data_IF_891012178932
#
_entry.id   IF_891012178932
#
_cell.length_a   1.000
_cell.length_b   1.000
_cell.length_c   1.000
_cell.angle_alpha   90.00
_cell.angle_beta   90.00
_cell.angle_gamma   90.00
#
_symmetry.space_group_name_H-M   'P 1'
#
loop_
_entity.id
_entity.type
_entity.pdbx_description
1 polymer ?
#
# COMPACT_ATOMS: atom_id res chain seq x y z
N UNK A 1 -5.33 -2.94 -12.39
CA UNK A 1 -5.98 -3.76 -12.03
C UNK A 1 -4.46 -4.52 -11.85
N UNK A 2 -3.74 -4.84 -11.04
CA UNK A 2 -2.44 -5.56 -11.16
C UNK A 2 -2.17 -5.43 -9.58
N UNK A 3 -2.02 -6.84 -8.86
CA UNK A 3 -1.46 -6.87 -7.24
C UNK A 3 0.14 -6.31 -7.28
N UNK A 4 0.43 -5.42 -6.58
CA UNK A 4 1.34 -5.16 -5.51
C UNK A 4 1.63 -5.39 -4.68
N UNK A 5 3.26 -5.23 -4.11
CA UNK A 5 3.52 -5.59 -2.84
C UNK A 5 4.78 -4.10 -2.61
N UNK A 6 5.03 -4.05 -1.11
CA UNK A 6 5.96 -2.37 -0.63
C UNK A 6 7.17 -3.40 -0.10
N UNK A 7 8.18 -3.10 -1.25
CA UNK A 7 9.15 -4.03 -0.44
C UNK A 7 10.34 -2.82 0.24
N UNK A 8 10.92 -2.70 1.55
CA UNK A 8 12.08 -2.12 2.11
C UNK A 8 13.28 -2.21 0.79
N UNK A 9 13.47 -1.49 0.58
CA UNK A 9 14.89 -1.19 -0.26
C UNK A 9 16.08 -2.03 0.40
N UNK A 10 16.16 -2.61 0.56
CA UNK A 10 16.71 -3.54 1.27
C UNK A 10 16.34 -4.96 1.25
N UNK A 11 15.44 -5.43 0.64
CA UNK A 11 14.87 -6.27 0.43
C UNK A 11 15.57 -7.50 -0.21
N UNK A 12 15.76 -8.50 0.62
CA UNK A 12 16.88 -10.20 -0.33
C UNK A 12 15.60 -10.59 -1.27
N UNK A 13 16.24 -11.45 -2.02
CA UNK A 13 15.18 -11.76 -3.29
C UNK A 13 14.26 -13.23 -3.16
N UNK A 14 13.99 -13.20 -2.06
CA UNK A 14 13.38 -14.33 -1.67
C UNK A 14 11.64 -14.55 -2.22
N UNK A 15 10.97 -12.91 -2.34
CA UNK A 15 10.07 -12.72 -3.25
C UNK A 15 10.21 -13.39 -4.31
N UNK A 16 11.33 -13.39 -5.81
CA UNK A 16 10.73 -14.15 -6.64
C UNK A 16 10.83 -15.93 -6.56
N UNK A 17 11.16 -16.56 -5.25
CA UNK A 17 10.72 -17.94 -5.38
C UNK A 17 9.23 -17.88 -4.59
N UNK A 18 8.60 -16.87 -4.10
CA UNK A 18 7.07 -17.14 -3.70
C UNK A 18 6.52 -16.48 -4.70
N UNK A 19 6.78 -15.54 -5.63
CA UNK A 19 5.46 -14.62 -6.60
C UNK A 19 6.04 -14.44 -7.99
N UNK A 20 5.44 -14.72 -8.73
CA UNK A 20 5.39 -14.06 -9.74
C UNK A 20 5.82 -12.91 -10.10
N UNK A 21 6.75 -12.58 -10.13
CA UNK A 21 6.95 -11.44 -10.54
C UNK A 21 7.13 -10.84 -11.59
N UNK A 22 6.18 -10.24 -12.35
CA UNK A 22 6.58 -9.36 -13.91
C UNK A 22 6.91 -8.04 -14.14
N UNK A 23 7.50 -7.37 -12.84
CA UNK A 23 8.14 -6.13 -12.79
C UNK A 23 8.48 -5.61 -11.62
N UNK A 24 9.30 -5.13 -11.70
CA UNK A 24 9.76 -3.79 -10.54
C UNK A 24 9.96 -2.55 -10.51
N UNK A 25 9.41 -1.53 -9.83
CA UNK A 25 9.40 -0.60 -9.56
C UNK A 25 10.04 0.29 -8.75
N UNK A 26 11.14 0.79 -8.75
CA UNK A 26 11.91 1.92 -7.44
C UNK A 26 11.40 3.11 -7.22
N UNK A 27 11.13 3.03 -6.27
CA UNK A 27 10.38 4.52 -6.24
C UNK A 27 11.23 5.84 -6.08
N UNK A 28 10.65 6.84 -5.36
CA UNK A 28 11.21 7.95 -5.50
C UNK A 28 11.80 8.27 -3.70
N UNK A 29 12.60 9.25 -3.54
CA UNK A 29 13.65 9.35 -2.70
C UNK A 29 14.15 10.78 -2.07
N UNK A 30 14.53 11.17 -0.82
CA UNK A 30 14.80 13.08 -1.00
C UNK A 30 16.17 12.58 -0.82
N UNK A 31 17.19 11.45 -0.97
CA UNK A 31 18.55 11.75 -0.81
C UNK A 31 19.12 11.71 -2.08
N UNK A 32 20.55 11.97 -2.22
CA UNK A 32 21.21 11.97 -3.21
C UNK A 32 22.25 10.60 -3.08
N UNK A 33 22.11 10.03 -4.33
CA UNK A 33 23.01 8.38 -4.79
C UNK A 33 24.50 8.62 -4.09
N UNK A 34 25.03 9.83 -3.56
CA UNK A 34 26.31 9.76 -3.61
C UNK A 34 26.39 10.22 -2.16
N UNK A 35 24.93 10.27 -1.13
CA UNK A 35 25.42 10.44 0.44
C UNK A 35 25.84 9.32 0.79
N UNK A 36 26.52 9.36 2.04
CA UNK A 36 26.91 8.36 2.92
C UNK A 36 26.09 7.51 3.57
N UNK A 37 25.42 6.26 3.15
CA UNK A 37 23.95 5.69 3.64
C UNK A 37 22.80 5.56 2.65
N UNK A 38 23.36 6.55 1.49
CA UNK A 38 22.27 6.56 0.70
C UNK A 38 21.95 5.25 0.11
N UNK A 39 19.95 5.12 0.50
CA UNK A 39 19.65 3.59 0.08
C UNK A 39 19.71 3.10 -1.22
N UNK A 40 20.45 1.83 -1.72
CA UNK A 40 21.04 1.23 -3.25
C UNK A 40 20.30 -0.03 -3.37
N UNK A 41 19.63 -0.04 -4.22
CA UNK A 41 19.43 -1.35 -4.60
C UNK A 41 19.44 -2.60 -4.96
N UNK A 42 18.82 -3.68 -4.13
CA UNK A 42 20.59 -4.76 -4.10
C UNK A 42 20.38 -5.44 -5.43
N UNK A 43 21.78 -5.93 -5.59
CA UNK A 43 21.87 -6.56 -7.35
C UNK A 43 20.89 -7.79 -7.87
N UNK A 44 20.17 -8.35 -7.30
CA UNK A 44 18.90 -9.21 -7.31
C UNK A 44 17.65 -8.19 -8.37
N UNK A 45 17.82 -6.97 -7.97
CA UNK A 45 16.81 -6.43 -8.71
C UNK A 45 16.80 -5.99 -10.05
N UNK A 46 18.22 -6.18 -10.33
CA UNK A 46 19.25 -6.15 -12.00
C UNK A 46 18.89 -7.16 -12.49
N UNK A 47 19.07 -8.34 -11.82
CA UNK A 47 19.02 -9.51 -12.30
C UNK A 47 18.25 -10.59 -12.07
N UNK A 48 16.93 -10.07 -11.96
CA UNK A 48 15.49 -10.66 -11.56
C UNK A 48 15.17 -11.08 -13.03
N UNK A 49 15.61 -10.50 -14.20
CA UNK A 49 15.19 -10.30 -15.69
C UNK A 49 13.91 -10.23 -16.08
N UNK A 50 13.36 -9.26 -14.93
CA UNK A 50 12.07 -8.62 -15.06
C UNK A 50 12.09 -7.49 -15.47
N UNK A 51 10.86 -6.62 -16.35
CA UNK A 51 11.11 -5.14 -16.34
C UNK A 51 11.51 -3.90 -15.22
N UNK A 52 11.88 -3.40 -15.42
CA UNK A 52 12.08 -2.24 -13.94
C UNK A 52 11.74 -0.93 -14.64
N UNK A 53 11.29 0.15 -13.83
CA UNK A 53 10.71 1.59 -14.07
C UNK A 53 11.63 2.43 -12.71
N UNK A 54 12.34 2.93 -12.66
CA UNK A 54 13.30 3.97 -11.90
C UNK A 54 11.84 5.25 -11.89
N UNK A 55 11.49 5.37 -10.23
CA UNK A 55 11.17 6.93 -10.72
C UNK A 55 11.93 7.95 -9.49
N UNK A 56 11.98 9.33 -10.00
CA UNK A 56 12.59 10.04 -9.23
C UNK A 56 13.93 9.43 -8.95
N UNK A 57 14.11 9.20 -7.26
CA UNK A 57 15.45 8.49 -7.06
C UNK A 57 15.77 7.42 -7.74
N UNK A 58 14.88 6.81 -7.98
CA UNK A 58 14.96 5.26 -8.78
C UNK A 58 15.59 5.31 -9.88
N UNK A 59 15.17 6.20 -10.97
CA UNK A 59 15.78 6.40 -11.89
C UNK A 59 17.21 7.02 -11.93
N UNK A 60 17.72 7.79 -10.47
CA UNK A 60 19.00 8.10 -10.12
C UNK A 60 20.18 6.83 -10.16
N UNK A 61 19.36 5.93 -9.20
CA UNK A 61 20.03 4.64 -8.95
C UNK A 61 20.35 3.52 -9.97
N UNK A 62 19.42 3.67 -10.70
CA UNK A 62 19.78 2.60 -11.93
C UNK A 62 20.75 3.47 -12.69
N UNK A 63 21.02 4.83 -13.07
CA UNK A 63 21.52 5.80 -13.41
C UNK A 63 23.05 5.28 -13.07
N UNK A 64 23.25 5.62 -11.52
CA UNK A 64 24.32 5.20 -10.74
C UNK A 64 25.09 3.60 -10.73
N UNK A 65 24.41 3.20 -10.33
CA UNK A 65 24.23 1.77 -10.31
C UNK A 65 24.90 0.98 -11.68
N UNK A 66 24.67 1.41 -13.27
CA UNK A 66 24.84 0.70 -14.23
C UNK A 66 26.05 1.44 -14.43
N UNK A 67 26.42 2.00 -14.32
CA UNK A 67 27.60 3.06 -14.69
C UNK A 67 27.73 4.21 -15.35
N UNK A 68 26.38 5.00 -15.23
CA UNK A 68 26.25 6.54 -15.65
C UNK A 68 26.58 7.36 -14.42
N UNK A 69 26.43 9.19 -14.81
CA UNK A 69 26.98 9.80 -13.71
C UNK A 69 25.92 10.80 -13.46
N UNK A 70 25.37 10.99 -12.08
CA UNK A 70 24.20 11.70 -11.47
C UNK A 70 24.96 13.05 -10.47
N UNK A 71 24.27 14.22 -10.77
CA UNK A 71 24.99 15.31 -10.47
C UNK A 71 24.32 15.89 -10.10
N UNK A 72 24.36 17.14 -8.89
CA UNK A 72 23.23 18.04 -8.31
C UNK A 72 22.84 18.95 -9.26
N UNK A 73 21.84 18.95 -9.61
CA UNK A 73 21.07 20.12 -10.24
C UNK A 73 21.52 21.84 -10.02
N UNK A 74 21.89 22.34 -10.85
CA UNK A 74 21.88 24.06 -10.69
C UNK A 74 20.71 24.45 -10.35
N UNK A 75 19.49 24.17 -10.13
CA UNK A 75 18.45 24.37 -9.65
C UNK A 75 17.89 23.46 -9.39
N UNK A 76 17.37 23.33 -7.56
CA UNK A 76 16.24 22.15 -7.78
C UNK A 76 15.00 22.41 -8.26
N UNK A 77 14.48 21.65 -9.07
CA UNK A 77 12.99 21.66 -9.75
C UNK A 77 12.06 20.97 -8.27
N UNK A 78 11.23 21.64 -7.52
CA UNK A 78 10.42 21.15 -7.19
C UNK A 78 8.84 21.65 -7.88
N UNK A 79 8.13 20.98 -8.24
CA UNK A 79 6.71 21.48 -8.74
C UNK A 79 6.61 20.80 -10.22
N UNK A 80 5.67 22.00 -10.95
CA UNK A 80 5.26 21.57 -12.38
C UNK A 80 6.47 22.04 -13.48
N UNK A 81 6.39 21.00 -14.27
CA UNK A 81 7.26 21.04 -15.30
C UNK A 81 6.62 20.41 -16.63
N UNK A 82 7.12 20.60 -17.48
CA UNK A 82 6.50 20.38 -18.90
C UNK A 82 7.57 19.19 -19.44
N UNK A 83 7.40 18.12 -20.03
CA UNK A 83 8.60 16.93 -20.28
C UNK A 83 7.92 17.15 -22.10
N UNK A 84 8.97 17.33 -23.40
CA UNK A 84 8.95 16.84 -24.26
C UNK A 84 10.01 16.06 -24.63
N UNK A 85 8.22 15.06 -25.37
CA UNK A 85 9.09 13.76 -25.91
C UNK A 85 10.20 13.93 -27.35
N UNK A 86 11.12 13.05 -27.38
CA UNK A 86 12.49 13.61 -27.73
C UNK A 86 11.97 12.84 -29.45
N UNK A 87 10.94 12.47 -29.69
CA UNK A 87 10.31 12.24 -30.95
C UNK A 87 10.25 10.63 -30.97
N UNK A 88 10.78 9.87 -30.46
CA UNK A 88 11.28 8.25 -31.08
C UNK A 88 9.96 7.55 -29.98
N UNK A 89 8.94 7.26 -30.47
CA UNK A 89 7.79 5.94 -30.44
C UNK A 89 8.57 4.57 -29.55
N UNK A 90 8.24 4.74 -28.18
CA UNK A 90 8.15 3.76 -27.31
C UNK A 90 6.75 3.50 -26.23
N UNK A 91 6.61 2.39 -25.90
CA UNK A 91 6.18 1.38 -25.24
C UNK A 91 5.19 2.36 -23.74
N UNK A 92 6.35 2.96 -23.18
CA UNK A 92 6.10 3.60 -21.89
C UNK A 92 4.99 5.23 -22.07
N UNK A 93 5.39 5.84 -23.52
CA UNK A 93 4.69 7.03 -23.98
C UNK A 93 3.55 6.59 -25.02
N UNK A 94 2.88 5.10 -25.12
CA UNK A 94 1.60 5.33 -26.19
C UNK A 94 1.00 6.12 -25.75
N UNK A 95 0.46 6.62 -26.45
CA UNK A 95 -1.02 7.64 -26.64
C UNK A 95 -0.47 8.74 -25.57
N UNK A 96 0.42 9.11 -25.34
CA UNK A 96 1.20 10.14 -24.52
C UNK A 96 0.80 11.17 -25.48
N UNK A 97 0.78 13.02 -25.06
CA UNK A 97 1.15 13.88 -25.98
C UNK A 97 2.39 14.20 -25.79
N UNK A 98 2.66 15.04 -27.24
CA UNK A 98 3.81 15.38 -27.41
C UNK A 98 4.73 16.08 -25.95
N UNK A 99 4.25 17.34 -25.47
CA UNK A 99 4.21 17.96 -24.25
C UNK A 99 3.78 17.59 -23.27
N UNK A 100 3.92 16.69 -21.99
CA UNK A 100 2.94 16.31 -20.92
C UNK A 100 3.84 16.87 -19.89
N UNK A 101 2.40 17.43 -19.35
CA UNK A 101 2.41 18.16 -17.49
C UNK A 101 2.71 16.92 -16.40
N UNK A 102 4.25 17.54 -15.85
CA UNK A 102 4.48 16.45 -14.67
C UNK A 102 4.67 17.39 -13.51
N UNK A 103 4.80 16.65 -12.58
CA UNK A 103 5.32 17.03 -11.52
C UNK A 103 6.81 16.40 -10.63
N UNK A 104 7.61 17.45 -11.44
CA UNK A 104 8.93 17.17 -10.70
C UNK A 104 9.58 17.33 -9.08
N UNK A 105 10.40 16.60 -8.28
CA UNK A 105 10.44 16.72 -7.49
C UNK A 105 12.34 15.96 -6.82
N UNK A 106 13.29 16.55 -7.84
CA UNK A 106 14.40 15.96 -7.73
C UNK A 106 15.48 17.66 -7.41
N UNK A 107 16.94 16.82 -6.60
CA UNK A 107 17.95 18.03 -6.14
C UNK A 107 18.83 17.71 -7.17
N UNK A 108 18.74 16.22 -8.12
CA UNK A 108 19.92 15.66 -8.92
C UNK A 108 19.21 15.66 -10.00
N UNK A 109 20.59 15.42 -11.03
CA UNK A 109 19.89 15.09 -12.15
C UNK A 109 21.01 14.07 -12.91
N UNK A 110 20.69 13.63 -14.23
CA UNK A 110 21.31 12.64 -15.02
C UNK A 110 22.20 13.53 -15.58
N UNK A 111 24.20 13.31 -15.81
CA UNK A 111 24.56 13.39 -16.38
C UNK A 111 24.87 13.32 -17.67
N UNK A 112 25.17 11.76 -17.53
CA UNK A 112 25.51 10.81 -18.26
C UNK A 112 24.89 9.47 -17.92
N UNK A 113 24.25 9.15 -19.11
CA UNK A 113 23.50 7.80 -19.49
C UNK A 113 24.17 6.54 -19.06
N UNK A 114 23.69 5.62 -18.75
CA UNK A 114 24.60 4.27 -18.67
C UNK A 114 24.54 4.00 -20.03
N UNK A 115 25.63 3.04 -20.46
CA UNK A 115 25.64 2.32 -21.65
C UNK A 115 24.51 1.12 -21.74
N UNK A 116 24.04 1.80 -23.29
CA UNK A 116 23.33 1.28 -23.86
C UNK A 116 21.94 1.37 -23.20
N UNK A 117 21.85 2.84 -22.83
CA UNK A 117 20.65 3.93 -22.76
C UNK A 117 20.47 4.57 -23.23
N UNK A 118 19.27 5.39 -24.11
CA UNK A 118 19.12 6.54 -24.61
C UNK A 118 18.11 7.54 -23.64
N UNK A 119 17.89 8.80 -24.11
CA UNK A 119 17.45 9.97 -23.33
C UNK A 119 16.13 9.63 -24.44
N UNK A 120 15.21 9.99 -23.76
CA UNK A 120 14.04 9.63 -24.34
C UNK A 120 12.49 10.88 -23.96
N UNK A 121 12.67 11.96 -23.09
CA UNK A 121 12.21 13.15 -23.12
C UNK A 121 13.29 14.07 -22.19
N UNK A 122 13.16 15.53 -22.25
CA UNK A 122 13.55 16.29 -21.64
C UNK A 122 12.84 17.50 -20.82
N UNK A 123 13.24 18.01 -20.21
CA UNK A 123 12.28 19.15 -19.58
C UNK A 123 13.80 20.11 -19.65
N UNK A 124 12.91 21.57 -19.18
CA UNK A 124 13.69 22.77 -19.25
C UNK A 124 15.37 22.59 -18.34
N UNK A 125 14.82 22.37 -16.79
CA UNK A 125 15.67 22.16 -16.15
C UNK A 125 16.63 20.77 -15.56
N UNK A 126 15.81 19.45 -16.98
CA UNK A 126 16.53 18.56 -16.60
C UNK A 126 16.71 17.63 -18.59
N UNK A 127 17.47 17.78 -18.78
CA UNK A 127 17.95 17.00 -20.33
C UNK A 127 17.81 15.90 -19.89
N UNK A 128 17.48 14.77 -18.94
CA UNK A 128 17.35 13.71 -19.17
C UNK A 128 16.31 13.73 -18.29
N UNK A 129 14.88 13.63 -18.75
CA UNK A 129 13.82 13.62 -17.72
C UNK A 129 13.08 12.56 -17.62
N UNK A 130 13.79 11.46 -18.79
CA UNK A 130 13.41 10.16 -19.26
C UNK A 130 14.44 9.24 -19.59
N UNK A 131 15.03 8.09 -19.75
CA UNK A 131 15.95 7.24 -19.81
C UNK A 131 14.92 6.06 -20.28
N UNK A 132 15.34 5.27 -21.15
CA UNK A 132 14.96 3.72 -21.53
C UNK A 132 16.52 3.11 -21.81
N UNK A 133 16.61 2.03 -21.96
CA UNK A 133 17.08 0.55 -22.17
C UNK A 133 17.27 0.24 -23.65
N UNK A 134 17.86 -0.14 -24.75
CA UNK A 134 17.69 -0.37 -26.13
C UNK A 134 16.88 -1.84 -26.05
N UNK A 135 16.97 -2.15 -25.05
CA UNK A 135 16.01 -4.00 -25.15
C UNK A 135 14.10 -3.36 -24.79
N UNK A 136 14.07 -2.04 -24.33
CA UNK A 136 12.77 -1.86 -23.60
C UNK A 136 12.13 -2.01 -22.78
N UNK A 137 12.81 -2.56 -21.51
CA UNK A 137 12.99 -3.36 -20.58
C UNK A 137 13.36 -2.57 -18.86
N UNK A 138 13.94 -1.72 -19.34
CA UNK A 138 14.55 -0.84 -17.86
C UNK A 138 14.42 0.54 -18.18
N UNK A 139 13.67 0.85 -17.67
CA UNK A 139 12.96 2.91 -17.99
C UNK A 139 13.35 3.89 -16.46
N UNK A 140 13.61 4.78 -16.68
CA UNK A 140 13.94 5.90 -15.57
C UNK A 140 13.11 7.20 -16.03
N UNK A 141 12.25 7.92 -15.27
CA UNK A 141 11.79 8.97 -15.21
C UNK A 141 12.00 9.84 -13.64
N UNK A 142 12.13 10.93 -14.39
CA UNK A 142 12.27 12.23 -13.51
C UNK A 142 11.65 12.80 -12.34
N UNK A 143 10.25 12.41 -12.76
CA UNK A 143 9.22 12.95 -12.64
C UNK A 143 8.14 11.44 -11.92
N UNK A 144 7.09 11.71 -10.83
CA UNK A 144 5.94 11.24 -9.97
C UNK A 144 4.97 11.06 -11.09
N UNK A 145 4.62 10.08 -11.81
CA UNK A 145 3.50 9.82 -12.04
C UNK A 145 2.29 9.06 -11.42
N UNK A 146 2.38 9.13 -10.44
CA UNK A 146 1.71 9.05 -9.22
C UNK A 146 0.86 9.62 -8.66
N UNK A 147 0.88 10.79 -8.80
CA UNK A 147 0.47 11.83 -8.37
C UNK A 147 -0.44 12.35 -9.14
N UNK A 148 -1.53 13.37 -8.71
CA UNK A 148 -2.42 13.94 -9.49
C UNK A 148 -2.09 14.86 -10.49
N UNK A 149 -0.65 15.65 -9.79
CA UNK A 149 -0.58 16.68 -10.63
C UNK A 149 0.31 16.41 -12.32
N UNK A 150 0.25 14.92 -12.04
CA UNK A 150 0.75 14.74 -13.98
C UNK A 150 -0.50 13.92 -14.02
N UNK A 151 -1.15 14.80 -15.31
CA UNK A 151 -2.38 14.22 -15.64
C UNK A 151 -2.61 12.90 -16.63
N UNK A 152 -1.29 12.68 -17.24
CA UNK A 152 -1.20 11.55 -17.76
C UNK A 152 -0.54 10.21 -17.40
N UNK A 153 -0.02 10.87 -15.87
CA UNK A 153 0.74 9.47 -15.35
C UNK A 153 0.39 7.87 -15.18
N UNK A 154 -0.92 7.97 -14.83
CA UNK A 154 -1.47 6.89 -14.81
C UNK A 154 -1.55 6.02 -16.03
N UNK A 155 -1.62 6.82 -17.22
CA UNK A 155 -1.52 6.07 -18.72
C UNK A 155 0.10 5.59 -18.58
N UNK A 156 1.23 6.25 -18.53
CA UNK A 156 2.62 5.66 -17.84
C UNK A 156 2.61 4.47 -17.22
N UNK A 157 2.11 4.62 -15.69
CA UNK A 157 1.82 2.83 -15.63
C UNK A 157 1.18 2.14 -15.75
N UNK A 158 0.23 2.40 -16.75
CA UNK A 158 -0.76 1.80 -17.61
C UNK A 158 0.25 0.72 -18.26
N UNK A 159 1.20 1.85 -18.93
CA UNK A 159 1.85 1.29 -20.48
C UNK A 159 3.11 0.69 -19.84
N UNK A 160 3.63 0.99 -18.84
CA UNK A 160 4.81 -0.07 -17.82
C UNK A 160 4.33 -1.29 -17.58
N UNK A 161 2.85 -1.39 -16.88
CA UNK A 161 2.12 -2.40 -16.31
C UNK A 161 1.82 -3.53 -17.22
N UNK A 162 0.80 -2.91 -18.43
CA UNK A 162 0.51 -4.00 -19.23
C UNK A 162 0.98 -4.15 -20.53
N UNK A 163 1.55 -2.77 -20.74
CA UNK A 163 2.71 -3.02 -22.18
C UNK A 163 3.93 -3.86 -22.01
N UNK A 164 4.69 -2.81 -20.79
CA UNK A 164 6.31 -3.59 -20.96
C UNK A 164 6.09 -4.93 -20.06
N UNK A 165 5.54 -5.08 -19.06
CA UNK A 165 5.46 -6.21 -17.80
C UNK A 165 4.19 -7.53 -18.11
N UNK A 166 3.74 -6.91 -19.28
CA UNK A 166 2.50 -7.55 -19.84
C UNK A 166 1.53 -8.15 -18.55
N UNK A 167 1.35 -7.41 -17.52
CA UNK A 167 0.06 -7.46 -16.53
C UNK A 167 -1.09 -8.25 -17.14
N UNK A 168 -2.13 -8.61 -16.49
CA UNK A 168 -2.72 -9.62 -17.39
C UNK A 168 -4.53 -8.72 -16.74
N UNK A 169 -4.07 -7.90 -15.74
CA UNK A 169 -4.98 -7.32 -15.24
C UNK A 169 -6.26 -7.45 -14.45
N UNK A 170 -6.24 -8.75 -13.39
CA UNK A 170 -6.75 -9.60 -12.86
C UNK A 170 -7.26 -9.50 -11.74
N UNK A 171 -6.36 -8.49 -11.13
CA UNK A 171 -7.03 -7.71 -9.90
C UNK A 171 -8.16 -7.05 -9.70
N UNK A 172 -9.09 -7.38 -10.00
CA UNK A 172 -10.41 -6.96 -9.86
C UNK A 172 -10.93 -7.31 -8.39
N UNK A 173 -12.04 -6.26 -7.82
CA UNK A 173 -12.91 -6.60 -6.46
C UNK A 173 -13.20 -8.15 -6.94
N UNK A 174 -13.69 -8.49 -8.20
CA UNK A 174 -14.95 -9.42 -7.90
C UNK A 174 -13.49 -11.18 -7.83
N UNK A 175 -12.72 -10.80 -8.14
CA UNK A 175 -11.46 -12.01 -8.21
C UNK A 175 -11.01 -11.80 -7.10
N UNK A 176 -10.80 -10.86 -6.58
CA UNK A 176 -10.34 -10.45 -5.12
C UNK A 176 -11.44 -11.33 -4.00
N UNK A 177 -12.75 -10.98 -3.75
CA UNK A 177 -13.60 -11.32 -3.26
C UNK A 177 -13.94 -13.14 -3.66
N UNK A 178 -13.56 -13.43 -4.28
CA UNK A 178 -13.03 -14.78 -4.88
C UNK A 178 -12.41 -16.32 -4.43
N UNK A 179 -11.09 -14.71 -4.31
CA UNK A 179 -9.88 -15.69 -3.92
C UNK A 179 -9.80 -15.62 -2.36
N UNK A 180 -10.07 -14.20 -1.35
CA UNK A 180 -10.34 -14.04 -0.60
C UNK A 180 -11.33 -15.06 0.36
N UNK A 181 -12.38 -15.52 -0.13
CA UNK A 181 -13.22 -16.13 0.17
C UNK A 181 -12.89 -18.00 0.44
N UNK A 182 -11.87 -18.79 -0.97
CA UNK A 182 -11.48 -19.57 -1.09
C UNK A 182 -10.43 -19.77 0.05
N UNK A 183 -9.48 -18.90 0.35
CA UNK A 183 -8.35 -18.78 1.40
C UNK A 183 -8.84 -18.72 2.70
N UNK A 184 -9.98 -17.97 2.79
CA UNK A 184 -10.65 -18.20 4.27
C UNK A 184 -10.97 -19.57 4.55
N UNK A 185 -11.59 -20.42 3.82
CA UNK A 185 -12.34 -21.59 3.50
C UNK A 185 -11.20 -22.72 4.41
N UNK A 186 -10.12 -22.52 2.89
CA UNK A 186 -8.95 -23.26 3.42
C UNK A 186 -7.83 -23.02 4.59
N UNK A 187 -7.90 -21.64 5.05
CA UNK A 187 -7.33 -21.53 6.53
C UNK A 187 -8.12 -22.10 7.60
N UNK A 188 -9.40 -21.52 7.29
CA UNK A 188 -10.16 -21.72 9.10
C UNK A 188 -10.57 -23.76 9.17
N UNK A 189 -10.85 -23.94 7.85
CA UNK A 189 -11.32 -25.61 7.66
C UNK A 189 -12.59 -25.91 8.64
N UNK A 190 -12.85 -26.58 9.12
CA UNK A 190 -13.95 -26.74 9.94
C UNK A 190 -13.99 -25.85 11.76
N UNK A 191 -12.91 -24.80 11.89
CA UNK A 191 -12.86 -23.99 13.08
C UNK A 191 -13.85 -23.40 12.95
N UNK A 192 -13.95 -22.14 13.89
CA UNK A 192 -15.46 -21.67 14.64
C UNK A 192 -13.88 -20.37 14.61
N UNK A 193 -14.76 -18.97 13.95
CA UNK A 193 -14.36 -17.78 14.25
C UNK A 193 -15.17 -16.66 14.72
N UNK A 194 -14.44 -15.29 15.83
CA UNK A 194 -15.00 -14.73 16.27
C UNK A 194 -14.65 -13.64 15.56
N UNK A 195 -15.12 -11.99 15.26
CA UNK A 195 -15.11 -11.09 15.04
C UNK A 195 -15.81 -9.67 15.83
N UNK A 196 -14.41 -8.60 16.23
CA UNK A 196 -15.20 -7.65 16.74
C UNK A 196 -15.38 -6.72 15.78
N UNK A 197 -16.91 -6.42 15.47
CA UNK A 197 -17.51 -5.50 15.14
C UNK A 197 -17.10 -4.26 15.63
N UNK A 198 -17.16 -2.94 15.05
CA UNK A 198 -17.14 -1.53 15.47
C UNK A 198 -18.37 -0.89 14.39
N UNK A 199 -18.98 -1.34 13.64
CA UNK A 199 -19.87 -0.57 12.67
C UNK A 199 -18.81 0.22 11.60
N UNK A 200 -17.57 0.21 11.66
CA UNK A 200 -16.63 0.39 10.63
C UNK A 200 -16.91 -0.27 9.21
N UNK A 201 -16.78 0.49 8.38
CA UNK A 201 -16.24 -0.50 6.74
C UNK A 201 -15.90 -1.30 7.30
N UNK A 202 -14.47 -1.86 7.62
CA UNK A 202 -13.29 -2.59 7.24
C UNK A 202 -13.98 -3.74 7.95
N UNK A 203 -14.13 -4.03 9.24
CA UNK A 203 -14.72 -4.60 10.31
C UNK A 203 -16.38 -5.01 9.50
N UNK A 204 -16.69 -4.28 8.58
CA UNK A 204 -18.07 -4.95 8.20
C UNK A 204 -17.93 -5.43 7.37
N UNK A 205 -16.73 -5.03 6.06
CA UNK A 205 -16.42 -5.95 5.07
C UNK A 205 -16.07 -7.42 5.70
N UNK A 206 -15.15 -7.25 6.71
CA UNK A 206 -14.40 -8.84 6.82
C UNK A 206 -15.72 -9.86 7.59
N UNK A 207 -16.79 -9.09 8.38
CA UNK A 207 -17.30 -9.88 8.47
C UNK A 207 -18.50 -10.50 7.48
N UNK A 208 -18.79 -9.83 5.99
CA UNK A 208 -19.04 -10.18 5.14
C UNK A 208 -18.75 -10.78 4.09
N UNK A 209 -17.15 -11.18 4.16
CA UNK A 209 -16.24 -12.18 3.58
C UNK A 209 -15.99 -13.26 4.19
N UNK A 210 -15.68 -13.42 5.69
CA UNK A 210 -15.92 -14.67 6.51
C UNK A 210 -17.49 -14.91 6.80
N UNK A 211 -18.50 -14.56 7.16
CA UNK A 211 -19.52 -15.45 6.89
C UNK A 211 -20.17 -15.98 5.44
N UNK A 212 -19.57 -15.12 4.23
CA UNK A 212 -19.82 -15.60 3.04
C UNK A 212 -19.66 -16.89 2.62
N UNK A 213 -17.88 -17.00 3.38
CA UNK A 213 -16.77 -18.44 3.48
C UNK A 213 -17.65 -19.47 4.15
N UNK A 214 -18.06 -19.43 5.90
CA UNK A 214 -18.54 -20.36 6.31
C UNK A 214 -19.40 -20.11 7.45
N UNK A 215 -20.28 -19.31 6.61
CA UNK A 215 -21.81 -18.90 7.21
C UNK A 215 -21.56 -18.61 8.39
N UNK A 216 -22.60 -19.41 9.38
CA UNK A 216 -23.00 -19.39 11.16
C UNK A 216 -21.82 -19.86 11.83
N UNK A 217 -20.68 -20.41 11.46
CA UNK A 217 -19.12 -20.95 12.07
C UNK A 217 -18.19 -19.05 12.39
N UNK A 218 -19.09 -18.63 11.83
CA UNK A 218 -18.83 -16.83 12.40
C UNK A 218 -19.51 -16.32 13.71
N UNK A 219 -18.96 -15.76 14.62
CA UNK A 219 -20.05 -14.93 15.70
C UNK A 219 -19.52 -13.54 15.75
N UNK A 220 -20.18 -12.80 15.27
CA UNK A 220 -19.75 -11.37 15.37
C UNK A 220 -19.77 -10.52 16.76
N UNK A 221 -19.08 -10.04 17.87
CA UNK A 221 -19.52 -9.67 18.90
C UNK A 221 -19.23 -7.38 18.59
N UNK A 222 -20.61 -7.11 19.04
CA UNK A 222 -20.62 -5.74 18.85
C UNK A 222 -20.40 -5.29 20.16
N UNK A 223 -19.54 -4.31 20.29
CA UNK A 223 -19.83 -3.71 21.64
C UNK A 223 -19.95 -2.07 21.54
N UNK A 224 -21.00 -1.71 22.33
CA UNK A 224 -21.30 -0.32 22.36
C UNK A 224 -20.81 -0.14 23.49
N UNK A 225 -19.66 1.08 23.46
CA UNK A 225 -19.05 1.81 24.47
C UNK A 225 -19.68 2.85 24.69
N UNK A 226 -20.95 3.42 24.45
CA UNK A 226 -21.30 4.55 24.86
C UNK A 226 -20.79 6.10 24.60
N UNK A 227 -19.37 5.79 23.35
CA UNK A 227 -19.23 7.04 22.80
C UNK A 227 -19.83 7.08 21.26
N UNK A 228 -20.19 6.24 20.39
CA UNK A 228 -20.63 6.48 19.47
C UNK A 228 -21.83 7.37 19.14
N UNK A 229 -21.75 7.86 17.71
CA UNK A 229 -22.81 8.17 16.78
C UNK A 229 -24.30 8.35 17.53
N UNK A 230 -25.25 9.63 17.35
CA UNK A 230 -26.20 9.32 17.84
C UNK A 230 -27.09 8.16 16.78
N UNK A 231 -27.82 7.29 17.45
CA UNK A 231 -28.24 6.15 16.24
C UNK A 231 -27.22 5.60 15.92
N UNK A 232 -26.23 4.73 16.03
CA UNK A 232 -25.09 3.96 15.44
C UNK A 232 -25.05 3.01 16.05
N UNK A 233 -25.27 2.49 17.16
CA UNK A 233 -25.68 1.29 17.71
C UNK A 233 -26.85 0.34 16.88
N UNK A 234 -27.57 1.16 17.00
CA UNK A 234 -29.45 0.52 16.41
C UNK A 234 -29.10 0.47 14.65
N UNK A 235 -28.68 1.47 14.47
CA UNK A 235 -28.33 0.77 12.57
C UNK A 235 -27.42 -0.09 12.30
N UNK A 236 -26.03 -0.33 13.52
CA UNK A 236 -25.61 -1.21 13.22
C UNK A 236 -26.33 -2.73 13.39
N UNK A 237 -26.91 -3.14 14.39
CA UNK A 237 -27.78 -4.15 15.11
C UNK A 237 -28.77 -4.36 13.94
N UNK A 238 -29.70 -3.57 13.75
CA UNK A 238 -30.39 -3.44 12.71
C UNK A 238 -29.97 -3.76 11.39
N UNK A 239 -28.68 -3.41 10.49
CA UNK A 239 -27.93 -3.90 9.31
C UNK A 239 -27.70 -5.46 9.45
N UNK A 240 -27.38 -5.56 10.66
CA UNK A 240 -26.26 -6.90 10.97
C UNK A 240 -27.53 -7.86 10.76
N UNK A 241 -28.37 -7.80 11.32
CA UNK A 241 -29.52 -8.68 11.89
C UNK A 241 -30.52 -8.93 10.82
N UNK A 242 -31.08 -7.77 10.03
CA UNK A 242 -31.80 -7.80 8.99
C UNK A 242 -31.25 -8.34 7.72
N UNK A 243 -30.11 -7.51 7.43
CA UNK A 243 -29.46 -8.02 5.65
C UNK A 243 -28.26 -9.10 5.93
N UNK A 244 -27.62 -9.60 6.48
CA UNK A 244 -26.49 -10.00 6.68
C UNK A 244 -26.16 -11.83 7.19
N UNK A 245 -27.68 -11.61 8.20
CA UNK A 245 -27.66 -13.29 8.54
C UNK A 245 -26.63 -13.76 9.69
N UNK A 246 -25.97 -12.86 9.70
CA UNK A 246 -24.74 -13.49 10.63
C UNK A 246 -25.09 -13.44 12.22
N UNK A 247 -24.15 -14.38 12.96
CA UNK A 247 -24.76 -14.59 14.53
C UNK A 247 -23.86 -12.80 15.10
N UNK A 248 -24.69 -12.42 15.68
CA UNK A 248 -24.43 -10.83 16.73
C UNK A 248 -24.47 -11.67 18.51
N UNK A 249 -23.31 -10.95 18.70
CA UNK A 249 -23.96 -11.06 20.17
C UNK A 249 -23.71 -9.19 20.27
N UNK A 250 -24.68 -8.35 21.04
CA UNK A 250 -24.71 -7.12 21.23
C UNK A 250 -24.31 -6.96 22.86
N UNK A 251 -23.51 -6.16 22.73
CA UNK A 251 -23.30 -5.86 24.06
C UNK A 251 -23.32 -4.28 24.74
N UNK A 252 -24.17 -3.71 25.68
CA UNK A 252 -24.19 -2.47 26.18
C UNK A 252 -23.46 -2.46 27.17
N UNK A 253 -21.84 -1.93 26.80
CA UNK A 253 -21.12 -1.97 27.81
C UNK A 253 -21.14 0.31 28.37
N UNK A 254 -21.86 0.78 27.96
CA UNK A 254 -22.37 2.26 28.02
C UNK A 254 -22.01 2.80 29.61
N UNK A 255 -22.62 1.83 30.42
CA UNK A 255 -22.65 2.70 31.84
C UNK A 255 -20.87 2.20 32.24
N UNK A 256 -20.36 1.15 31.69
CA UNK A 256 -19.11 0.66 31.91
C UNK A 256 -17.58 1.32 31.48
N UNK A 257 -18.13 2.03 30.56
CA UNK A 257 -17.00 2.94 29.47
C UNK A 257 -16.95 4.39 30.37
N UNK A 258 -18.42 4.64 30.26
CA UNK A 258 -18.52 5.74 31.18
C UNK A 258 -18.03 6.15 32.67
N UNK A 259 -17.87 5.18 33.30
CA UNK A 259 -17.89 4.58 34.67
C UNK A 259 -15.86 4.96 34.33
N UNK A 260 -15.36 4.07 33.57
CA UNK A 260 -14.23 4.03 33.78
C UNK A 260 -13.26 5.46 33.23
N UNK A 261 -13.68 5.84 32.30
CA UNK A 261 -13.70 7.44 32.05
C UNK A 261 -13.98 8.68 32.68
N UNK A 262 -14.59 8.24 34.13
CA UNK A 262 -15.16 9.55 34.93
C UNK A 262 -13.69 10.14 35.49
N UNK A 263 -13.57 11.45 35.40
CA UNK A 263 -12.36 12.17 35.83
C UNK A 263 -11.28 12.38 35.01
N UNK A 264 -10.85 11.32 33.74
CA UNK A 264 -9.88 11.04 32.86
C UNK A 264 -9.84 12.19 31.89
N UNK A 265 -8.65 13.27 32.01
CA UNK A 265 -8.74 14.18 31.31
C UNK A 265 -7.76 14.14 29.85
N UNK A 266 -6.62 13.11 30.43
CA UNK A 266 -5.17 12.87 29.46
C UNK A 266 -6.15 12.10 28.78
N UNK A 267 -5.74 12.58 27.29
CA UNK A 267 -6.25 11.87 26.00
C UNK A 267 -5.36 10.50 26.15
N UNK A 268 -4.32 9.99 26.24
CA UNK A 268 -3.33 8.77 26.28
C UNK A 268 -3.86 7.79 27.15
N UNK A 269 -4.21 8.58 28.65
CA UNK A 269 -5.18 7.65 29.44
C UNK A 269 -6.47 7.46 29.16
N UNK A 270 -7.48 8.18 28.45
CA UNK A 270 -8.60 7.34 27.79
C UNK A 270 -8.63 6.73 26.73
N UNK A 271 -7.28 6.35 25.95
CA UNK A 271 -6.96 5.34 24.44
C UNK A 271 -6.79 4.30 25.69
N UNK A 272 -6.03 4.19 26.22
CA UNK A 272 -5.45 3.16 27.03
C UNK A 272 -6.85 2.39 27.95
N UNK A 273 -7.80 3.05 28.65
CA UNK A 273 -8.85 2.96 29.36
C UNK A 273 -10.63 2.16 28.26
N UNK A 274 -10.04 2.73 27.18
CA UNK A 274 -11.20 2.35 26.73
C UNK A 274 -10.66 1.21 26.04
N UNK A 275 -9.67 1.21 25.32
CA UNK A 275 -8.96 -0.15 25.06
C UNK A 275 -8.95 -1.55 25.77
N UNK A 276 -8.80 -1.28 27.31
CA UNK A 276 -8.55 -2.29 28.49
C UNK A 276 -10.02 -2.47 28.52
N UNK A 277 -11.11 -2.13 28.66
CA UNK A 277 -12.27 -1.93 28.83
C UNK A 277 -13.08 -2.66 27.65
N UNK A 278 -12.95 -2.49 26.42
CA UNK A 278 -13.02 -3.28 25.30
C UNK A 278 -12.22 -4.68 25.38
N UNK A 279 -11.28 -5.02 25.89
CA UNK A 279 -10.90 -6.40 25.82
C UNK A 279 -11.43 -6.94 26.71
N UNK A 280 -11.80 -5.98 27.98
CA UNK A 280 -12.42 -7.41 29.17
C UNK A 280 -13.27 -7.29 29.06
N UNK A 281 -14.83 -6.84 27.93
CA UNK A 281 -15.92 -7.11 27.56
C UNK A 281 -15.60 -8.32 26.58
N UNK A 282 -14.89 -8.20 25.74
CA UNK A 282 -14.96 -8.98 24.50
C UNK A 282 -14.05 -10.40 25.30
N UNK A 283 -13.52 -10.59 25.94
CA UNK A 283 -13.04 -11.62 26.85
C UNK A 283 -13.71 -12.34 28.04
N UNK A 284 -14.62 -11.04 28.31
CA UNK A 284 -15.78 -12.02 29.14
C UNK A 284 -16.93 -12.72 27.91
N UNK A 285 -17.57 -12.19 27.00
CA UNK A 285 -18.25 -12.34 26.19
C UNK A 285 -17.59 -14.00 24.96
N UNK A 286 -16.46 -13.84 24.71
CA UNK A 286 -15.47 -15.00 24.22
C UNK A 286 -15.78 -16.54 25.00
N UNK A 287 -15.95 -16.11 26.32
CA UNK A 287 -16.12 -17.00 27.47
C UNK A 287 -17.31 -17.54 27.17
N UNK A 288 -18.19 -17.06 26.81
CA UNK A 288 -19.75 -17.46 26.58
C UNK A 288 -19.94 -18.32 25.54
N UNK A 289 -19.61 -17.62 23.96
CA UNK A 289 -19.56 -17.89 23.01
C UNK A 289 -18.39 -19.47 22.73
N UNK A 290 -17.46 -20.05 23.86
CA UNK A 290 -16.86 -21.40 24.23
C UNK A 290 -15.64 -21.30 22.98
N UNK A 291 -15.50 -22.35 22.37
CA UNK A 291 -14.00 -22.92 21.84
C UNK A 291 -14.07 -22.20 20.15
N UNK A 292 -13.43 -21.34 20.07
CA UNK A 292 -13.38 -20.48 19.31
C UNK A 292 -12.02 -20.74 19.10
N UNK A 293 -11.69 -20.56 16.79
CA UNK A 293 -10.53 -20.90 16.76
C UNK A 293 -9.45 -20.00 15.98
N UNK A 294 -10.09 -18.59 15.83
CA UNK A 294 -9.58 -17.62 15.42
C UNK A 294 -10.36 -16.39 15.45
N UNK A 295 -9.30 -15.51 15.75
CA UNK A 295 -9.79 -14.10 15.55
C UNK A 295 -9.80 -13.31 14.36
N UNK A 296 -10.99 -12.57 13.84
CA UNK A 296 -10.69 -11.66 13.22
C UNK A 296 -10.66 -10.24 12.91
N UNK A 297 -9.96 -9.63 11.83
CA UNK A 297 -9.42 -7.86 12.18
C UNK A 297 -9.28 -7.66 11.00
N UNK A 298 -9.81 -6.93 10.87
CA UNK A 298 -10.39 -5.48 9.34
C UNK A 298 -9.02 -4.77 9.47
N UNK A 299 -7.62 -5.32 10.10
CA UNK A 299 -6.57 -4.53 9.11
C UNK A 299 -6.56 -4.81 7.88
N UNK A 300 -5.92 -3.20 7.26
CA UNK A 300 -5.49 -2.82 6.20
C UNK A 300 -3.86 -2.80 5.88
N UNK A 301 -3.90 -3.16 4.38
CA UNK A 301 -2.67 -2.73 4.32
C UNK A 301 -1.84 -1.49 4.65
N UNK A 302 -2.25 -0.92 4.20
CA UNK A 302 -1.04 0.42 5.28
C UNK A 302 -0.87 -0.05 6.58
N UNK A 303 -1.90 -0.34 7.48
CA UNK A 303 -1.29 -0.74 8.85
C UNK A 303 -0.34 -2.03 9.15
N UNK A 304 -0.40 -3.00 8.11
CA UNK A 304 1.14 -3.56 7.59
C UNK A 304 2.32 -2.85 7.67
N UNK A 305 2.28 -1.80 6.78
CA UNK A 305 3.42 -1.35 6.06
C UNK A 305 3.93 -0.67 7.47
N UNK A 306 3.13 0.31 7.70
CA UNK A 306 3.22 1.39 9.06
C UNK A 306 3.96 -0.12 10.21
N UNK A 307 3.63 -1.35 10.66
CA UNK A 307 4.01 -2.08 11.16
C UNK A 307 5.42 -2.45 11.15
N UNK A 308 5.53 -3.25 9.87
CA UNK A 308 6.87 -3.68 9.43
C UNK A 308 7.86 -2.15 9.20
N UNK A 309 7.13 -1.53 8.80
CA UNK A 309 8.48 0.70 9.08
C UNK A 309 8.81 0.65 10.29
N UNK A 310 8.04 0.31 11.41
CA UNK A 310 8.30 0.50 12.47
C UNK A 310 9.51 -0.41 13.05
N UNK A 311 10.07 -1.58 12.82
CA UNK A 311 10.15 -2.40 12.93
C UNK A 311 11.93 -2.20 12.41
N UNK A 312 11.84 -1.83 11.06
CA UNK A 312 12.90 -1.04 10.45
C UNK A 312 13.50 -0.14 11.28
N UNK A 313 14.46 0.39 10.94
CA UNK A 313 15.53 1.63 11.49
C UNK A 313 15.41 2.71 10.53
N UNK A 314 14.09 2.73 9.47
CA UNK A 314 13.93 3.50 8.20
C UNK A 314 12.84 4.70 8.67
N UNK A 315 12.04 4.28 9.42
CA UNK A 315 10.91 5.29 9.75
C UNK A 315 10.80 5.76 10.72
N UNK A 316 10.02 7.53 10.86
CA UNK A 316 9.67 7.46 12.19
C UNK A 316 8.51 7.96 12.22
N UNK A 317 8.22 7.48 13.98
CA UNK A 317 6.77 6.78 14.24
C UNK A 317 6.42 7.75 14.57
N UNK A 318 5.12 7.85 13.87
CA UNK A 318 3.95 9.02 14.02
C UNK A 318 2.95 8.32 15.21
N UNK A 319 2.65 7.28 15.49
CA UNK A 319 1.80 6.54 16.32
C UNK A 319 2.08 5.47 17.12
N UNK A 320 2.40 4.87 18.42
CA UNK A 320 2.15 3.56 19.12
C UNK A 320 0.61 2.80 18.83
N UNK A 321 0.59 1.74 17.98
CA UNK A 321 -0.70 1.14 18.08
C UNK A 321 -0.54 0.04 18.86
N UNK A 322 -1.68 -0.32 19.46
CA UNK A 322 -1.84 -1.49 20.28
C UNK A 322 -2.66 -2.85 19.92
#
# INVERSE_FOLDING_TARGET
NTYCEILPHDAGSEILDTQDVIGIILSGGPNSVYESGAPMAPSWVYEAGVPLLGICYGMQLIAHQLGGTVEPGTQREYGHAVIHKDGQDNVLFEGLDTEVPVWMSHGDRIEELPPGFRAMAYSENSPIAVMGDDRGTCFGIQFHPEVAHTPQGVEILRNFISGVCKGLGDWTPENFVSDAIERIKERVGEGKVICALSGGVDSTVVAALIHKAIGDRLTCIFVDNGLMRKGEADRVQNVFASQLGVNLVFVDGTERFLNALKGITDPEIKRKTIGQEFIEIFEEVAVDIGEVDYLAQGTLYPDVIESVSADSNASHKIKTHH
#
